data_IF_665775717146
#
_entry.id   IF_665775717146
#
_cell.length_a   1.000
_cell.length_b   1.000
_cell.length_c   1.000
_cell.angle_alpha   90.00
_cell.angle_beta   90.00
_cell.angle_gamma   90.00
#
_symmetry.space_group_name_H-M   'P 1'
#
loop_
_entity.id
_entity.type
_entity.pdbx_description
1 polymer ?
#
# COMPACT_ATOMS: atom_id res chain seq x y z
N UNK A 1 -2.54 23.48 14.65
CA UNK A 1 -3.66 22.62 15.13
C UNK A 1 -4.53 22.61 14.05
N UNK A 2 -5.78 21.58 14.15
CA UNK A 2 -6.78 21.58 13.46
C UNK A 2 -7.59 22.67 13.15
N UNK A 3 -7.54 23.67 13.48
CA UNK A 3 -8.34 25.27 13.43
C UNK A 3 -7.26 25.47 12.02
N UNK A 4 -6.23 25.83 12.14
CA UNK A 4 -5.18 26.13 10.94
C UNK A 4 -5.63 25.94 9.47
N UNK A 5 -5.36 24.48 9.77
CA UNK A 5 -5.80 23.15 8.39
C UNK A 5 -7.32 23.47 8.10
N UNK A 6 -7.98 23.52 9.15
CA UNK A 6 -9.78 24.31 8.39
C UNK A 6 -9.84 25.71 7.81
N UNK A 7 -9.33 26.98 8.61
CA UNK A 7 -8.93 27.79 8.02
C UNK A 7 -8.11 28.02 6.71
N UNK A 8 -7.37 27.12 6.17
CA UNK A 8 -6.41 26.98 5.25
C UNK A 8 -7.15 26.14 3.96
N UNK A 9 -7.34 24.88 4.32
CA UNK A 9 -8.73 24.18 3.21
C UNK A 9 -10.10 24.54 3.23
N UNK A 10 -10.61 25.70 4.25
CA UNK A 10 -12.15 25.70 4.04
C UNK A 10 -12.72 24.95 4.34
N UNK A 11 -12.26 24.11 5.50
CA UNK A 11 -13.59 23.33 6.55
C UNK A 11 -14.11 24.30 7.35
N UNK A 12 -15.20 23.90 7.35
CA UNK A 12 -16.27 24.48 8.03
C UNK A 12 -16.70 24.74 9.35
N UNK A 13 -15.71 23.47 9.99
CA UNK A 13 -15.77 22.81 11.45
C UNK A 13 -14.48 22.21 11.82
N UNK A 14 -14.47 21.81 13.14
CA UNK A 14 -13.21 21.38 13.12
C UNK A 14 -13.49 20.48 15.00
N UNK A 15 -13.36 18.98 15.22
CA UNK A 15 -14.17 18.33 15.70
C UNK A 15 -13.13 17.78 16.34
N UNK A 16 -13.20 17.26 18.00
CA UNK A 16 -11.64 16.78 18.72
C UNK A 16 -11.87 15.49 19.35
N UNK A 17 -13.61 15.05 19.01
CA UNK A 17 -13.97 13.92 19.16
C UNK A 17 -14.66 13.03 17.98
N UNK A 18 -13.81 12.31 17.23
CA UNK A 18 -13.96 11.60 15.75
C UNK A 18 -15.04 10.86 15.93
N UNK A 19 -15.24 10.59 17.20
CA UNK A 19 -16.96 9.57 16.65
C UNK A 19 -18.61 10.30 16.75
N UNK A 20 -17.72 11.62 17.70
CA UNK A 20 -19.22 12.43 17.37
C UNK A 20 -19.44 12.35 15.90
N UNK A 21 -17.89 12.68 15.14
CA UNK A 21 -18.28 13.22 13.65
C UNK A 21 -19.23 12.04 12.80
N UNK A 22 -18.47 11.43 13.30
CA UNK A 22 -19.17 10.05 12.64
C UNK A 22 -20.61 9.87 12.56
N UNK A 23 -21.05 10.00 13.84
CA UNK A 23 -22.19 10.18 13.80
C UNK A 23 -23.30 11.34 13.77
N UNK A 24 -22.60 11.96 12.92
CA UNK A 24 -23.34 13.10 12.38
C UNK A 24 -24.14 12.67 11.29
N UNK A 25 -25.39 13.17 11.05
CA UNK A 25 -26.66 12.80 9.94
C UNK A 25 -26.07 13.95 8.57
N UNK A 26 -25.54 15.14 8.69
CA UNK A 26 -24.88 15.58 7.68
C UNK A 26 -23.75 14.80 7.04
N UNK A 27 -23.23 14.06 7.57
CA UNK A 27 -22.21 13.50 6.76
C UNK A 27 -22.37 11.99 5.92
N UNK A 28 -22.22 12.10 4.68
CA UNK A 28 -22.26 11.11 4.19
C UNK A 28 -20.69 10.03 3.72
N UNK A 29 -19.56 10.76 3.79
CA UNK A 29 -18.48 10.09 3.58
C UNK A 29 -17.60 10.66 4.84
N UNK A 30 -16.29 9.38 5.19
CA UNK A 30 -15.36 10.10 6.17
C UNK A 30 -13.71 9.56 5.21
N UNK A 31 -13.51 10.56 5.40
CA UNK A 31 -11.68 10.05 5.07
C UNK A 31 -10.74 9.96 6.27
N UNK A 32 -9.85 8.72 6.70
CA UNK A 32 -9.43 8.24 7.16
C UNK A 32 -7.93 8.74 7.43
N UNK A 33 -7.21 9.29 7.83
CA UNK A 33 -5.91 10.31 7.52
C UNK A 33 -4.76 9.46 8.89
N UNK A 34 -5.53 8.69 9.91
CA UNK A 34 -4.73 8.99 11.26
C UNK A 34 -3.79 7.60 11.41
N UNK A 35 -3.43 7.13 12.15
CA UNK A 35 -2.15 6.03 12.50
C UNK A 35 -3.19 5.06 12.33
N UNK A 36 -2.08 3.71 11.54
CA UNK A 36 -2.54 2.19 11.08
C UNK A 36 -3.61 1.55 12.28
N UNK A 37 -3.11 1.78 13.92
CA UNK A 37 -3.49 1.28 14.88
C UNK A 37 -5.24 1.81 14.94
N UNK A 38 -5.72 2.70 14.51
CA UNK A 38 -7.18 3.46 14.98
C UNK A 38 -8.03 3.30 13.40
N UNK A 39 -7.09 2.67 12.37
CA UNK A 39 -7.86 2.49 11.00
C UNK A 39 -9.36 1.87 10.97
N UNK A 40 -9.15 0.55 11.50
CA UNK A 40 -10.29 -0.51 11.40
C UNK A 40 -11.51 0.12 12.70
N UNK A 41 -10.73 0.59 13.86
CA UNK A 41 -11.97 0.67 14.46
C UNK A 41 -13.09 2.25 14.31
N UNK A 42 -12.34 3.06 13.19
CA UNK A 42 -12.80 4.48 12.56
C UNK A 42 -13.59 3.77 11.54
N UNK A 43 -13.22 2.95 10.49
CA UNK A 43 -13.40 2.27 9.38
C UNK A 43 -14.68 1.78 10.00
N UNK A 44 -14.64 0.39 10.70
CA UNK A 44 -16.02 -0.25 11.44
C UNK A 44 -17.46 0.61 11.45
N UNK A 45 -16.95 1.71 12.67
CA UNK A 45 -17.79 2.58 13.06
C UNK A 45 -18.21 2.97 12.01
N UNK A 46 -18.03 3.98 10.61
CA UNK A 46 -18.09 4.75 10.01
C UNK A 46 -19.47 4.11 8.91
N UNK A 47 -18.96 2.88 8.79
CA UNK A 47 -19.35 1.79 8.05
C UNK A 47 -20.99 1.52 9.17
N UNK A 48 -20.75 1.25 9.64
CA UNK A 48 -22.21 0.83 10.93
C UNK A 48 -22.45 1.98 11.03
N UNK A 49 -22.46 3.37 11.01
CA UNK A 49 -23.44 4.82 10.54
C UNK A 49 -23.57 5.24 9.46
N UNK A 50 -23.65 3.90 8.86
CA UNK A 50 -23.75 4.35 7.23
C UNK A 50 -22.97 5.36 6.62
N UNK A 51 -21.42 5.49 6.65
CA UNK A 51 -20.80 5.98 6.40
C UNK A 51 -19.92 5.68 4.80
N UNK A 52 -19.44 6.04 3.88
CA UNK A 52 -18.62 5.46 2.73
C UNK A 52 -17.38 6.15 3.76
N UNK A 53 -16.25 4.77 3.38
CA UNK A 53 -15.06 5.03 3.89
C UNK A 53 -13.98 5.25 2.93
N UNK A 54 -13.23 6.09 2.97
CA UNK A 54 -11.79 6.28 2.48
C UNK A 54 -10.40 6.10 3.63
N UNK A 55 -10.04 5.29 3.25
CA UNK A 55 -9.05 5.00 4.52
C UNK A 55 -7.70 5.14 3.99
N UNK A 56 -7.07 5.68 4.36
CA UNK A 56 -5.03 6.09 3.84
C UNK A 56 -4.35 4.86 4.15
N UNK A 57 -3.79 4.80 3.49
CA UNK A 57 -2.34 3.65 3.22
C UNK A 57 -1.61 3.57 4.58
N UNK A 58 -1.89 2.70 4.93
CA UNK A 58 -1.70 1.28 4.46
C UNK A 58 -2.64 0.87 6.08
N UNK A 59 -3.70 -0.14 5.26
CA UNK A 59 -5.08 -0.62 5.71
C UNK A 59 -5.23 -0.45 6.86
N UNK A 60 -4.15 -1.32 8.17
CA UNK A 60 -4.72 -1.84 9.47
C UNK A 60 -3.18 -1.89 10.12
N UNK A 61 -3.01 -1.89 11.48
CA UNK A 61 -1.70 -2.02 12.10
C UNK A 61 -1.55 -3.91 12.37
N UNK A 62 -2.62 -4.66 11.76
CA UNK A 62 -2.64 -5.74 12.41
C UNK A 62 -3.87 -6.66 11.11
N UNK A 63 -2.95 -7.86 11.09
CA UNK A 63 -4.07 -8.96 9.94
C UNK A 63 -5.79 -8.84 10.64
N UNK A 64 -5.99 -9.39 11.60
CA UNK A 64 -7.58 -9.20 11.83
C UNK A 64 -8.36 -8.10 12.41
N UNK A 65 -7.24 -7.01 11.82
CA UNK A 65 -8.06 -5.49 12.24
C UNK A 65 -8.36 -5.31 10.62
N UNK A 66 -7.61 -5.80 9.71
CA UNK A 66 -7.84 -5.36 8.64
C UNK A 66 -8.82 -6.38 7.77
N UNK A 67 -9.13 -7.80 8.65
CA UNK A 67 -10.42 -8.94 8.36
C UNK A 67 -11.81 -8.28 8.94
N UNK A 68 -11.22 -7.67 9.89
CA UNK A 68 -12.69 -6.69 10.99
C UNK A 68 -13.96 -5.65 9.80
N UNK A 69 -12.30 -5.21 9.23
CA UNK A 69 -12.49 -3.87 8.04
C UNK A 69 -13.53 -4.45 7.00
N UNK A 70 -13.10 -5.46 6.33
CA UNK A 70 -13.49 -6.14 5.17
C UNK A 70 -14.97 -6.69 5.95
N UNK A 71 -15.06 -7.64 6.90
CA UNK A 71 -16.42 -7.91 7.44
C UNK A 71 -16.91 -7.22 7.34
N UNK A 72 -16.96 -5.65 7.88
CA UNK A 72 -17.68 -4.60 7.98
C UNK A 72 -18.10 -4.22 6.72
N UNK A 73 -17.26 -3.97 5.61
CA UNK A 73 -17.56 -3.58 4.07
C UNK A 73 -18.80 -4.42 3.87
N UNK A 74 -18.80 -5.89 3.88
CA UNK A 74 -19.40 -6.75 3.79
C UNK A 74 -20.34 -6.88 3.97
N UNK A 75 -20.86 -6.15 5.55
CA UNK A 75 -22.35 -6.60 5.99
C UNK A 75 -23.00 -5.20 5.29
N UNK A 76 -22.48 -3.94 4.76
CA UNK A 76 -22.93 -2.96 4.18
C UNK A 76 -22.01 -3.12 2.52
N UNK A 77 -22.93 -3.76 2.38
CA UNK A 77 -22.43 -3.72 0.36
C UNK A 77 -23.07 -2.35 -0.64
N UNK A 78 -24.08 -1.59 0.40
CA UNK A 78 -24.33 -0.24 -0.46
C UNK A 78 -23.19 0.49 -0.42
N UNK A 79 -22.23 0.84 0.69
CA UNK A 79 -21.32 1.45 0.92
C UNK A 79 -20.16 1.55 0.14
N UNK A 80 -19.44 2.33 0.00
CA UNK A 80 -18.11 2.58 -0.79
C UNK A 80 -17.29 2.64 0.14
N UNK A 81 -15.75 1.30 0.09
CA UNK A 81 -15.31 1.58 0.59
C UNK A 81 -13.74 1.29 -0.18
N UNK A 82 -12.79 2.43 0.12
CA UNK A 82 -11.74 2.99 -0.47
C UNK A 82 -10.74 2.44 0.79
N UNK A 83 -9.40 1.93 -0.07
CA UNK A 83 -8.19 2.52 0.59
C UNK A 83 -7.04 3.64 -0.98
N UNK A 84 -6.44 4.41 0.28
CA UNK A 84 -5.57 5.15 -0.95
C UNK A 84 -4.46 4.35 -1.47
N UNK A 85 -3.94 3.97 -2.67
CA UNK A 85 -3.29 3.74 -3.40
C UNK A 85 -2.12 3.75 -3.18
N UNK A 86 -1.11 3.17 -3.69
CA UNK A 86 0.53 3.80 -3.76
C UNK A 86 0.65 4.93 -4.79
N UNK A 87 1.31 5.61 -4.71
CA UNK A 87 1.17 6.68 -6.01
C UNK A 87 2.66 6.00 -6.88
N UNK A 88 2.84 5.04 -6.48
CA UNK A 88 4.25 4.32 -7.11
C UNK A 88 3.92 3.80 -8.70
N UNK A 89 2.64 3.54 -8.88
CA UNK A 89 2.36 3.42 -10.43
C UNK A 89 2.16 4.26 -11.27
N UNK A 90 1.33 5.45 -10.28
CA UNK A 90 0.99 6.33 -11.35
C UNK A 90 2.05 7.15 -12.16
N UNK A 91 2.11 7.76 -13.17
CA UNK A 91 0.58 7.92 -14.30
C UNK A 91 0.59 6.58 -15.10
N UNK A 92 1.38 5.48 -14.71
CA UNK A 92 1.38 4.53 -16.05
C UNK A 92 0.75 3.39 -15.58
N UNK A 93 -0.22 3.14 -14.88
CA UNK A 93 -1.04 2.06 -14.06
C UNK A 93 -1.73 1.13 -15.47
N UNK A 94 -2.29 2.10 -16.25
CA UNK A 94 -3.02 1.57 -17.92
C UNK A 94 -2.20 0.88 -18.50
N UNK A 95 -1.29 1.65 -18.85
CA UNK A 95 -0.55 1.31 -19.46
C UNK A 95 0.60 0.05 -19.25
N UNK A 96 1.23 0.12 -18.27
CA UNK A 96 1.84 -1.15 -17.78
C UNK A 96 1.05 -2.44 -17.62
N UNK A 97 -0.25 -2.21 -17.55
CA UNK A 97 -1.69 -3.58 -16.77
C UNK A 97 -1.43 -4.01 -17.89
N UNK A 98 -1.96 -3.29 -19.54
CA UNK A 98 -2.01 -3.56 -21.15
C UNK A 98 -0.65 -4.20 -21.61
N UNK A 99 0.32 -3.91 -20.92
CA UNK A 99 1.71 -3.98 -21.35
C UNK A 99 2.26 -5.34 -20.87
N UNK A 100 1.75 -5.87 -20.00
CA UNK A 100 2.20 -7.05 -18.83
C UNK A 100 1.06 -8.10 -19.43
N UNK A 101 -0.03 -8.03 -19.57
CA UNK A 101 -1.59 -9.04 -19.53
C UNK A 101 -1.08 -9.16 -21.61
N UNK A 102 -0.66 -8.15 -22.16
CA UNK A 102 -0.41 -8.68 -23.74
C UNK A 102 0.96 -9.25 -23.91
N UNK A 103 1.80 -9.55 -22.73
CA UNK A 103 3.11 -10.05 -22.75
C UNK A 103 4.57 -9.30 -24.04
N UNK A 104 3.70 -7.77 -23.77
CA UNK A 104 4.14 -6.62 -24.81
C UNK A 104 5.87 -6.48 -24.92
N UNK A 105 6.66 -7.07 -23.97
CA UNK A 105 7.84 -6.72 -23.31
C UNK A 105 8.32 -8.59 -23.34
N UNK A 106 7.98 -9.29 -23.43
CA UNK A 106 8.01 -11.00 -23.39
C UNK A 106 7.57 -11.57 -22.22
N UNK A 107 7.42 -12.58 -22.28
CA UNK A 107 7.00 -13.60 -21.44
C UNK A 107 8.29 -13.54 -19.87
N UNK A 108 7.10 -13.31 -18.93
CA UNK A 108 7.74 -12.70 -17.86
C UNK A 108 8.32 -14.09 -17.34
N UNK A 109 9.71 -14.05 -16.71
CA UNK A 109 10.21 -14.71 -15.98
C UNK A 109 10.36 -14.85 -14.40
N UNK A 110 10.86 -13.37 -13.57
CA UNK A 110 11.33 -12.64 -12.80
C UNK A 110 10.79 -11.69 -12.43
N UNK A 111 10.39 -11.48 -11.21
CA UNK A 111 10.00 -10.19 -10.47
C UNK A 111 11.17 -9.29 -9.38
N UNK A 112 11.67 -8.52 -9.54
CA UNK A 112 12.40 -8.03 -9.12
C UNK A 112 12.51 -6.56 -8.05
N UNK A 113 12.16 -6.17 -7.07
CA UNK A 113 11.44 -5.01 -6.35
C UNK A 113 13.21 -4.42 -5.56
N UNK A 114 13.29 -2.94 -5.30
CA UNK A 114 14.51 -3.05 -4.50
C UNK A 114 13.65 -1.35 -4.14
N UNK A 115 13.96 -1.30 -2.84
CA UNK A 115 13.62 -0.01 -2.09
C UNK A 115 14.72 0.02 -1.36
N UNK A 116 15.55 1.20 -1.26
CA UNK A 116 16.87 1.24 -0.57
C UNK A 116 17.30 2.21 -0.80
N UNK A 117 17.31 3.08 0.94
CA UNK A 117 17.54 4.82 1.27
C UNK A 117 18.40 5.03 2.68
N UNK A 118 18.19 5.79 3.05
CA UNK A 118 18.54 6.27 4.27
C UNK A 118 18.08 6.82 5.40
N UNK A 119 16.52 6.47 5.45
CA UNK A 119 15.10 7.08 5.72
C UNK A 119 15.15 6.49 7.68
N UNK A 120 15.98 5.16 7.79
CA UNK A 120 16.00 4.67 9.21
C UNK A 120 17.16 5.74 9.80
N UNK A 121 17.82 6.56 9.55
CA UNK A 121 18.77 7.27 10.13
C UNK A 121 18.37 8.43 10.43
N UNK A 122 17.04 8.97 10.07
CA UNK A 122 15.83 10.47 10.35
C UNK A 122 15.68 10.33 11.81
N UNK A 123 14.69 11.30 12.05
CA UNK A 123 13.98 11.56 13.70
C UNK A 123 13.24 10.35 13.51
N UNK A 124 12.58 10.34 15.04
CA UNK A 124 11.99 8.98 15.30
C UNK A 124 10.05 9.25 14.72
N UNK A 125 9.72 8.37 14.23
CA UNK A 125 8.44 8.64 13.99
C UNK A 125 7.70 7.78 14.18
N UNK A 126 6.28 7.91 13.84
CA UNK A 126 5.01 6.71 14.36
C UNK A 126 5.39 5.77 13.42
N UNK A 127 6.06 5.54 12.62
CA UNK A 127 6.47 4.21 11.26
C UNK A 127 7.43 3.73 12.16
N UNK A 128 8.18 4.20 12.97
CA UNK A 128 9.46 3.03 13.97
C UNK A 128 8.73 2.70 15.04
N UNK A 129 7.46 2.90 15.11
CA UNK A 129 6.39 2.56 16.63
C UNK A 129 5.90 1.15 16.77
N UNK A 130 6.09 0.07 17.21
CA UNK A 130 4.33 -0.93 16.76
C UNK A 130 3.39 -0.71 17.00
N UNK A 131 3.43 0.16 18.30
CA UNK A 131 2.15 0.61 18.99
C UNK A 131 1.24 1.51 17.62
N UNK A 132 2.06 2.24 16.94
CA UNK A 132 1.14 2.87 15.68
C UNK A 132 1.14 1.76 14.55
N UNK A 133 1.83 1.07 14.28
CA UNK A 133 2.55 0.50 12.71
C UNK A 133 2.04 -1.27 12.65
N UNK A 134 1.97 -1.40 13.84
CA UNK A 134 1.93 -2.99 13.89
C UNK A 134 3.04 -3.72 12.95
N UNK A 135 2.05 -4.79 12.25
CA UNK A 135 2.99 -5.50 11.40
C UNK A 135 3.42 -4.38 10.19
N UNK A 136 3.15 -3.29 9.93
CA UNK A 136 3.59 -2.55 9.43
C UNK A 136 5.67 -2.33 9.30
N UNK A 137 6.00 -2.22 7.89
CA UNK A 137 7.44 -2.54 8.00
C UNK A 137 7.95 -1.75 6.73
N UNK A 138 8.12 -0.32 6.80
CA UNK A 138 8.87 0.59 6.16
C UNK A 138 7.92 0.75 4.75
N UNK A 139 8.27 0.50 3.55
CA UNK A 139 7.41 0.38 2.28
C UNK A 139 6.58 -0.78 2.05
N UNK A 140 7.23 -1.63 2.93
CA UNK A 140 6.85 -3.15 2.20
C UNK A 140 5.43 -3.75 1.98
N UNK A 141 4.51 -2.87 2.42
CA UNK A 141 2.84 -2.86 2.32
C UNK A 141 2.38 -2.45 1.18
N UNK A 142 3.17 -1.22 0.78
CA UNK A 142 2.94 -0.49 -0.57
C UNK A 142 3.19 -1.52 -1.65
N UNK A 143 4.62 -1.79 -1.79
CA UNK A 143 5.04 -2.91 -2.77
C UNK A 143 4.35 -3.89 -3.00
N UNK A 144 3.71 -4.83 -1.96
CA UNK A 144 3.18 -5.48 -1.59
C UNK A 144 1.95 -5.06 -2.54
N UNK A 145 1.16 -3.86 -2.36
CA UNK A 145 -0.31 -3.69 -3.05
C UNK A 145 0.17 -3.10 -4.50
N UNK A 146 1.51 -3.14 -4.61
CA UNK A 146 1.65 -2.78 -6.12
C UNK A 146 2.18 -4.00 -6.80
N UNK A 147 2.99 -5.01 -5.94
CA UNK A 147 2.74 -6.38 -6.92
C UNK A 147 1.45 -7.07 -6.92
N UNK A 148 0.94 -6.95 -6.42
CA UNK A 148 -0.63 -7.98 -6.24
C UNK A 148 -0.89 -7.31 -7.87
N UNK A 149 -1.40 -5.86 -8.08
CA UNK A 149 -1.91 -5.11 -9.16
C UNK A 149 -1.49 -5.82 -10.24
N UNK A 150 -0.09 -5.79 -10.56
CA UNK A 150 0.74 -5.79 -11.64
C UNK A 150 1.13 -7.65 -12.29
N UNK A 151 1.49 -8.38 -11.20
CA UNK A 151 2.10 -9.27 -11.26
C UNK A 151 1.15 -10.80 -10.52
N UNK A 152 0.06 -9.92 -9.25
CA UNK A 152 -0.72 -11.01 -8.69
C UNK A 152 0.26 -11.37 -7.34
N UNK A 153 -0.80 -12.44 -6.42
CA UNK A 153 -0.40 -12.73 -4.92
C UNK A 153 0.73 -13.44 -4.81
N UNK A 154 1.27 -13.67 -3.95
CA UNK A 154 2.35 -14.81 -3.62
C UNK A 154 1.30 -15.87 -3.52
N UNK A 155 2.26 -17.06 -3.65
CA UNK A 155 1.55 -18.27 -2.77
C UNK A 155 2.59 -18.98 -1.94
N UNK A 156 3.54 -18.68 -2.02
CA UNK A 156 4.88 -18.77 -1.09
C UNK A 156 5.83 -17.67 -0.74
N UNK A 157 6.16 -17.50 0.31
CA UNK A 157 7.36 -16.90 0.44
C UNK A 157 8.33 -16.93 1.96
N UNK A 158 9.57 -16.35 1.87
CA UNK A 158 10.50 -16.59 2.82
C UNK A 158 11.03 -14.97 3.06
N UNK A 159 11.25 -14.60 4.68
CA UNK A 159 11.70 -13.39 4.46
C UNK A 159 12.59 -13.39 6.10
N UNK A 160 13.90 -12.43 5.67
CA UNK A 160 14.66 -11.85 6.81
C UNK A 160 14.46 -10.98 7.06
N UNK A 161 14.52 -10.46 8.61
CA UNK A 161 14.30 -9.58 9.31
C UNK A 161 15.79 -8.60 10.09
N UNK A 162 16.16 -7.46 9.93
CA UNK A 162 17.15 -7.31 10.57
C UNK A 162 17.18 -5.81 10.81
N UNK A 163 17.71 -5.23 12.29
CA UNK A 163 17.43 -3.82 13.11
C UNK A 163 18.86 -3.50 13.46
N UNK A 164 19.79 -3.28 12.33
CA UNK A 164 20.92 -2.47 12.64
C UNK A 164 20.95 -1.73 14.04
N UNK A 165 19.73 -0.21 13.71
CA UNK A 165 19.50 0.92 14.52
C UNK A 165 18.97 0.40 15.04
N UNK A 166 19.54 0.41 16.39
CA UNK A 166 19.19 -0.11 17.74
C UNK A 166 18.22 0.88 18.53
N UNK A 167 18.52 2.24 18.22
CA UNK A 167 17.77 3.31 19.48
C UNK A 167 17.58 3.83 18.63
N UNK A 168 16.15 5.05 18.68
CA UNK A 168 16.38 6.52 18.39
C UNK A 168 15.79 7.21 19.35
N UNK A 169 16.37 8.45 19.35
CA UNK A 169 15.98 9.32 20.17
C UNK A 169 14.75 10.01 20.03
N UNK A 170 14.20 10.26 20.91
CA UNK A 170 12.57 11.29 20.50
C UNK A 170 12.55 12.61 20.51
N UNK A 171 11.84 13.59 20.40
CA UNK A 171 11.53 14.81 20.40
C UNK A 171 11.85 15.13 21.84
N UNK A 172 11.37 14.59 22.65
CA UNK A 172 11.26 14.67 24.25
C UNK A 172 12.75 14.82 24.73
N UNK A 173 14.09 13.89 24.23
CA UNK A 173 14.49 13.17 24.51
C UNK A 173 15.26 11.99 25.07
N UNK A 174 13.98 11.15 24.63
CA UNK A 174 14.10 9.69 25.68
C UNK A 174 14.09 8.82 24.33
N UNK A 175 15.30 7.77 25.15
CA UNK A 175 16.36 7.05 24.01
C UNK A 175 14.87 5.63 23.58
N UNK A 176 14.66 5.50 22.40
CA UNK A 176 13.56 4.31 22.13
C UNK A 176 14.15 3.08 21.77
N UNK A 177 14.02 1.62 21.87
CA UNK A 177 14.57 0.67 21.13
C UNK A 177 13.52 0.36 20.35
N UNK A 178 14.41 -0.09 18.54
CA UNK A 178 13.90 -0.08 17.38
C UNK A 178 13.20 -1.32 17.32
N UNK A 179 11.99 -1.88 17.24
CA UNK A 179 11.46 -2.73 17.03
C UNK A 179 10.93 -3.64 15.65
N UNK A 180 10.75 -1.86 14.87
CA UNK A 180 10.29 -2.56 13.42
C UNK A 180 11.75 -2.70 12.48
N UNK A 181 12.03 -3.89 11.92
CA UNK A 181 13.01 -3.85 10.74
C UNK A 181 13.28 -2.99 10.04
N UNK A 182 14.28 -2.58 10.01
CA UNK A 182 14.88 -1.70 8.90
C UNK A 182 15.59 -2.45 7.77
N UNK A 183 16.08 -3.50 7.71
CA UNK A 183 16.06 -4.08 6.65
C UNK A 183 15.51 -5.34 6.45
N UNK A 184 14.64 -5.94 5.08
CA UNK A 184 14.18 -6.70 4.86
C UNK A 184 14.57 -7.56 3.61
N UNK A 185 14.60 -8.32 3.51
CA UNK A 185 14.97 -9.41 2.14
C UNK A 185 13.75 -10.53 1.94
N UNK A 186 12.97 -10.43 1.02
CA UNK A 186 11.99 -11.13 0.97
C UNK A 186 11.90 -12.57 -0.57
N UNK A 187 11.92 -13.49 -0.60
CA UNK A 187 12.03 -14.66 -1.94
C UNK A 187 11.19 -15.24 -1.75
N UNK A 188 10.21 -15.40 -2.85
CA UNK A 188 8.80 -16.51 -2.87
C UNK A 188 8.80 -16.88 -4.46
N UNK A 189 7.24 -17.50 -4.65
CA UNK A 189 6.72 -17.63 -6.03
C UNK A 189 5.46 -16.91 -5.59
N UNK A 190 4.99 -16.48 -7.14
CA UNK A 190 3.70 -15.52 -6.91
C UNK A 190 3.01 -17.20 -7.41
N UNK A 191 1.57 -17.04 -7.42
CA UNK A 191 0.30 -17.71 -7.77
C UNK A 191 0.76 -18.15 -9.78
N UNK A 192 1.02 -17.19 -10.41
CA UNK A 192 0.99 -17.60 -11.37
C UNK A 192 2.63 -18.76 -11.75
N UNK A 193 3.52 -19.20 -10.51
CA UNK A 193 4.95 -19.97 -10.26
C UNK A 193 5.83 -18.71 -10.83
N UNK A 194 5.65 -17.58 -10.95
CA UNK A 194 6.69 -17.04 -11.40
C UNK A 194 7.66 -16.64 -9.84
N UNK A 195 8.98 -16.20 -9.93
CA UNK A 195 9.75 -16.13 -9.39
C UNK A 195 10.03 -15.03 -8.49
N UNK A 196 10.04 -14.43 -7.41
CA UNK A 196 10.32 -12.86 -7.02
C UNK A 196 11.12 -12.79 -5.74
N UNK A 197 11.90 -11.48 -5.97
CA UNK A 197 12.63 -11.05 -5.19
C UNK A 197 12.33 -9.54 -4.64
N UNK A 198 12.91 -9.52 -3.23
CA UNK A 198 12.24 -8.44 -2.77
C UNK A 198 13.89 -7.52 -1.73
N UNK A 199 14.17 -6.67 -1.96
CA UNK A 199 14.98 -5.91 -0.94
C UNK A 199 14.69 -4.58 -0.38
N UNK A 200 14.63 -4.35 0.77
CA UNK A 200 13.86 -3.26 1.22
C UNK A 200 14.81 -2.64 2.50
N UNK A 201 15.22 -1.68 2.36
CA UNK A 201 16.38 -0.81 3.10
C UNK A 201 16.18 0.69 3.82
N UNK A 202 16.37 0.59 4.65
CA UNK A 202 16.15 1.97 5.28
C UNK A 202 18.04 2.61 5.69
N UNK A 203 18.76 1.87 5.63
CA UNK A 203 20.22 2.07 6.12
C UNK A 203 21.10 2.20 5.31
N UNK A 204 20.72 2.15 3.77
CA UNK A 204 21.70 2.87 2.49
C UNK A 204 21.48 4.22 2.14
N UNK A 205 22.83 4.77 3.01
CA UNK A 205 22.44 6.51 2.85
C UNK A 205 22.53 6.95 1.63
N UNK A 206 23.27 5.86 0.99
CA UNK A 206 24.06 6.69 -0.77
C UNK A 206 22.99 6.12 -1.81
N UNK A 207 22.01 5.12 -1.05
CA UNK A 207 20.72 5.09 -2.25
C UNK A 207 19.61 5.74 -2.01
N UNK A 208 19.28 5.73 -2.76
CA UNK A 208 17.69 6.23 -3.35
C UNK A 208 17.12 5.24 -4.37
N UNK A 209 16.84 4.18 -4.27
CA UNK A 209 16.34 3.30 -5.07
C UNK A 209 14.68 3.05 -4.63
N UNK A 210 13.85 2.87 -5.37
CA UNK A 210 12.37 2.52 -5.25
C UNK A 210 12.00 2.06 -6.27
N UNK A 211 12.51 1.13 -6.73
CA UNK A 211 12.06 0.40 -8.03
C UNK A 211 11.29 -1.42 -8.53
N UNK A 212 10.75 -1.51 -9.01
CA UNK A 212 10.28 -2.68 -9.54
C UNK A 212 10.71 -3.19 -10.98
N UNK A 213 11.49 -4.14 -11.11
CA UNK A 213 11.53 -4.62 -12.46
C UNK A 213 11.03 -6.25 -13.31
N UNK A 214 10.31 -6.51 -14.01
CA UNK A 214 9.42 -7.33 -15.07
C UNK A 214 11.01 -7.54 -15.92
N UNK A 215 11.35 -9.10 -15.27
CA UNK A 215 12.55 -9.66 -16.37
C UNK A 215 11.64 -10.84 -17.19
N UNK A 216 12.00 -9.91 -18.07
CA UNK A 216 11.71 -11.43 -19.35
C UNK A 216 12.41 -12.16 -20.27
N UNK A 217 11.92 -12.82 -21.03
CA UNK A 217 12.84 -13.78 -21.97
C UNK A 217 13.59 -12.53 -23.35
N UNK A 218 12.82 -11.49 -23.42
CA UNK A 218 13.49 -10.13 -24.09
C UNK A 218 14.25 -9.04 -23.45
N UNK A 219 14.59 -9.24 -22.13
CA UNK A 219 14.70 -7.75 -21.61
C UNK A 219 14.53 -7.40 -20.34
N UNK A 220 14.37 -6.34 -20.01
CA UNK A 220 13.89 -5.60 -18.19
C UNK A 220 13.34 -4.61 -18.71
N UNK A 221 11.49 -4.58 -18.40
CA UNK A 221 11.07 -3.67 -18.01
C UNK A 221 11.22 -3.11 -16.25
N UNK A 222 11.45 -2.05 -16.21
CA UNK A 222 11.67 -1.17 -15.35
C UNK A 222 10.62 0.22 -14.93
N UNK A 223 10.15 0.44 -13.72
CA UNK A 223 9.48 0.93 -13.10
C UNK A 223 10.66 2.02 -11.80
N UNK A 224 10.86 3.09 -11.96
CA UNK A 224 11.22 3.77 -10.86
C UNK A 224 10.22 4.73 -10.37
N UNK A 225 10.17 4.17 -9.25
CA UNK A 225 8.93 4.44 -8.65
C UNK A 225 8.21 6.21 -8.77
N UNK A 226 7.12 7.19 -9.40
CA UNK A 226 6.91 8.43 -9.97
C UNK A 226 7.93 8.82 -10.62
N UNK A 227 8.82 7.92 -11.32
CA UNK A 227 9.56 8.79 -12.03
C UNK A 227 10.27 8.74 -13.58
N UNK A 228 10.34 7.30 -13.51
CA UNK A 228 10.29 7.00 -14.80
C UNK A 228 9.87 5.57 -15.15
N UNK A 229 9.49 5.00 -16.31
CA UNK A 229 9.23 4.02 -17.14
C UNK A 229 10.29 3.72 -18.27
N UNK A 230 11.05 2.32 -18.11
CA UNK A 230 12.43 2.20 -18.96
C UNK A 230 12.12 0.76 -19.37
N UNK A 231 13.14 0.45 -20.79
CA UNK A 231 12.74 -0.91 -21.18
C UNK A 231 14.35 -1.13 -21.52
N UNK A 232 15.34 -2.27 -21.04
CA UNK A 232 16.33 -3.01 -21.55
C UNK A 232 15.88 -3.81 -22.72
N UNK A 233 16.76 -3.80 -23.82
CA UNK A 233 16.40 -5.01 -24.48
C UNK A 233 17.58 -5.90 -24.28
N UNK A 234 17.58 -6.96 -24.14
CA UNK A 234 18.64 -7.97 -23.97
C UNK A 234 19.92 -7.34 -24.56
N UNK A 235 21.18 -7.02 -23.87
CA UNK A 235 22.59 -6.43 -24.28
C UNK A 235 22.54 -5.08 -24.67
N UNK A 236 20.99 -4.83 -24.34
CA UNK A 236 21.01 -2.76 -24.71
C UNK A 236 21.19 -1.96 -23.08
N UNK A 237 21.47 -0.81 -23.39
CA UNK A 237 20.74 0.35 -22.13
C UNK A 237 19.44 0.23 -21.85
N UNK A 238 18.88 0.76 -20.48
CA UNK A 238 17.86 1.85 -20.38
C UNK A 238 17.25 2.44 -20.95
N UNK A 239 16.46 2.39 -21.59
CA UNK A 239 15.92 3.51 -22.43
C UNK A 239 14.42 4.00 -22.01
N UNK A 240 13.87 5.16 -22.19
CA UNK A 240 12.89 5.54 -21.71
C UNK A 240 11.44 4.77 -22.75
N UNK A 241 10.38 4.71 -21.57
CA UNK A 241 9.37 3.84 -22.66
C UNK A 241 8.37 5.37 -22.68
N UNK A 242 8.12 5.39 -24.33
CA UNK A 242 6.92 6.51 -24.31
C UNK A 242 5.71 5.80 -24.18
N UNK A 243 5.02 6.15 -23.53
CA UNK A 243 3.69 6.02 -22.72
C UNK A 243 2.80 6.54 -23.62
N UNK A 244 2.06 6.53 -24.39
CA UNK A 244 0.98 7.03 -25.13
C UNK A 244 0.19 8.03 -23.79
N UNK A 245 -0.47 9.34 -24.58
CA UNK A 245 -1.24 10.27 -23.21
C UNK A 245 -2.53 9.89 -23.11
N UNK A 246 -3.38 9.07 -23.77
CA UNK A 246 -4.48 8.39 -23.41
C UNK A 246 -4.60 7.43 -22.48
N UNK A 247 -2.71 6.77 -22.10
CA UNK A 247 -2.66 6.01 -20.91
C UNK A 247 -1.87 6.19 -19.85
N UNK A 248 -2.02 7.66 -19.60
CA UNK A 248 -1.13 8.39 -18.73
C UNK A 248 -2.16 8.92 -17.86
N UNK A 249 -2.32 9.00 -16.72
CA UNK A 249 -3.09 9.42 -15.61
C UNK A 249 -2.53 10.04 -14.51
N UNK A 250 -3.21 11.40 -14.24
CA UNK A 250 -2.90 11.89 -12.96
C UNK A 250 -3.62 11.28 -11.90
N UNK A 251 -3.06 12.01 -10.69
CA UNK A 251 -3.82 11.63 -9.19
C UNK A 251 -5.46 11.93 -9.15
N UNK A 252 -5.85 11.06 -9.20
CA UNK A 252 -7.37 11.49 -9.02
C UNK A 252 -8.28 10.81 -8.25
N UNK A 253 -7.36 10.40 -7.11
CA UNK A 253 -7.99 9.01 -6.10
C UNK A 253 -9.30 9.31 -5.46
N UNK A 254 -8.89 10.69 -4.81
CA UNK A 254 -10.26 10.80 -3.99
C UNK A 254 -11.46 11.45 -4.90
N UNK A 255 -11.12 12.07 -5.97
CA UNK A 255 -12.21 12.42 -7.07
C UNK A 255 -12.89 11.09 -7.59
N UNK A 256 -12.16 10.09 -7.55
CA UNK A 256 -12.77 8.51 -7.77
C UNK A 256 -13.86 8.19 -7.12
N UNK A 257 -12.92 8.34 -5.27
CA UNK A 257 -13.85 7.70 -4.24
C UNK A 257 -15.18 8.57 -4.50
N UNK A 258 -15.33 9.83 -4.86
CA UNK A 258 -16.38 10.76 -4.36
C UNK A 258 -17.26 10.58 -5.45
N UNK A 259 -16.78 9.82 -6.93
CA UNK A 259 -17.36 9.45 -8.19
C UNK A 259 -18.65 8.28 -7.74
N UNK A 260 -18.05 7.42 -6.99
CA UNK A 260 -18.45 6.13 -6.38
C UNK A 260 -19.15 6.15 -5.79
N UNK A 261 -18.99 7.25 -4.51
CA UNK A 261 -20.27 7.90 -3.43
C UNK A 261 -21.37 8.12 -4.25
N UNK A 262 -21.18 9.41 -5.52
CA UNK A 262 -22.49 9.64 -6.23
C UNK A 262 -23.27 8.62 -7.06
N UNK A 263 -22.69 7.36 -7.12
CA UNK A 263 -22.91 6.62 -8.18
C UNK A 263 -23.86 5.72 -6.97
N UNK A 264 -23.22 5.45 -6.08
CA UNK A 264 -23.97 4.45 -4.60
C UNK A 264 -25.05 5.62 -4.43
N UNK A 265 -25.59 6.68 -4.04
CA UNK A 265 -26.60 7.29 -4.05
C UNK A 265 -27.22 7.49 -5.07
N UNK A 266 -27.51 7.01 -6.08
CA UNK A 266 -27.86 6.85 -7.47
C UNK A 266 -28.60 5.78 -7.28
N UNK A 267 -28.14 4.67 -6.09
CA UNK A 267 -28.53 3.43 -6.79
C UNK A 267 -27.54 2.44 -7.39
N UNK A 268 -26.60 2.79 -8.16
CA UNK A 268 -25.69 2.05 -8.77
C UNK A 268 -25.12 0.87 -7.76
N UNK A 269 -25.08 -0.51 -8.70
CA UNK A 269 -24.43 -1.60 -7.82
C UNK A 269 -22.91 -1.72 -7.67
N UNK A 270 -22.46 -2.31 -6.64
CA UNK A 270 -20.89 -2.43 -6.69
C UNK A 270 -19.96 -2.66 -7.97
N UNK A 271 -20.19 -3.30 -8.74
CA UNK A 271 -19.77 -3.56 -9.79
C UNK A 271 -19.59 -2.03 -11.09
N UNK A 272 -20.93 -1.55 -10.76
CA UNK A 272 -20.80 -0.07 -11.97
C UNK A 272 -20.07 1.46 -10.75
N UNK A 273 -19.14 1.23 -9.79
CA UNK A 273 -18.86 1.84 -8.52
C UNK A 273 -17.27 1.43 -8.77
N UNK A 274 -16.68 1.50 -9.95
CA UNK A 274 -14.81 1.00 -9.55
C UNK A 274 -14.63 1.50 -8.43
N UNK A 275 -14.08 0.89 -7.29
CA UNK A 275 -13.18 1.97 -7.11
C UNK A 275 -11.99 0.60 -6.54
N UNK A 276 -10.31 0.80 -6.27
CA UNK A 276 -9.24 0.19 -6.34
C UNK A 276 -7.86 1.03 -5.79
N UNK A 277 -7.82 0.31 -4.63
CA UNK A 277 -8.14 -0.59 -4.20
C UNK A 277 -9.37 -0.51 -2.82
N UNK A 278 -10.06 -1.47 -2.89
CA UNK A 278 -10.90 -1.61 -1.81
C UNK A 278 -10.39 -2.49 -0.21
N UNK A 279 -11.19 -3.06 0.24
CA UNK A 279 -10.49 -3.50 1.57
C UNK A 279 -10.17 -5.28 1.19
N UNK A 280 -10.74 -5.23 0.50
CA UNK A 280 -10.76 -6.85 -0.08
C UNK A 280 -9.23 -6.82 -0.90
N UNK A 281 -9.38 -6.04 -1.70
CA UNK A 281 -7.92 -5.63 -2.37
C UNK A 281 -6.57 -5.72 -1.14
N UNK A 282 -6.88 -4.85 0.16
CA UNK A 282 -6.27 -4.49 1.84
C UNK A 282 -5.46 -5.71 1.64
N UNK A 283 -6.54 -6.23 2.09
CA UNK A 283 -6.53 -7.72 2.84
C UNK A 283 -5.39 -8.63 2.19
N UNK A 284 -5.19 -8.79 1.26
CA UNK A 284 -3.87 -9.82 0.31
C UNK A 284 -2.51 -8.99 0.64
N UNK A 285 -2.63 -7.79 0.87
CA UNK A 285 -1.16 -6.93 1.20
C UNK A 285 -0.95 -7.46 2.67
N UNK A 286 -1.84 -7.42 3.81
CA UNK A 286 -2.21 -7.57 5.15
C UNK A 286 -1.51 -8.96 5.41
N UNK A 287 -2.17 -10.09 4.51
CA UNK A 287 -1.93 -11.24 4.38
C UNK A 287 -0.52 -11.65 4.51
N UNK A 288 -0.16 -10.89 3.38
CA UNK A 288 1.20 -11.00 3.24
C UNK A 288 2.41 -10.71 4.11
N UNK A 289 2.47 -9.58 4.79
CA UNK A 289 2.73 -8.98 6.01
C UNK A 289 2.76 -9.54 7.26
N UNK A 290 1.47 -10.33 7.62
CA UNK A 290 1.26 -11.61 8.35
C UNK A 290 2.06 -12.83 7.79
N UNK A 291 2.58 -12.94 6.72
CA UNK A 291 3.29 -14.24 6.27
C UNK A 291 4.85 -13.97 6.47
N UNK A 292 5.26 -12.57 6.83
CA UNK A 292 6.58 -12.45 6.65
C UNK A 292 6.82 -12.24 7.48
N UNK A 293 6.21 -12.18 8.66
CA UNK A 293 6.41 -11.87 10.20
C UNK A 293 6.74 -13.31 10.89
N UNK A 294 5.68 -14.30 10.16
CA UNK A 294 5.74 -15.65 10.35
C UNK A 294 6.66 -16.29 9.90
N UNK A 295 7.12 -16.05 8.73
CA UNK A 295 8.33 -16.27 7.97
C UNK A 295 9.70 -16.27 9.05
N UNK A 296 9.68 -14.40 9.08
CA UNK A 296 11.43 -14.71 9.99
C UNK A 296 11.29 -14.73 10.91
N UNK A 297 10.38 -15.33 11.95
CA UNK A 297 9.89 -15.56 13.14
C UNK A 297 10.86 -17.57 13.59
N UNK A 298 9.84 -17.69 12.46
CA UNK A 298 9.86 -19.52 12.40
C UNK A 298 11.12 -19.74 11.21
N UNK A 299 11.79 -18.65 10.51
CA UNK A 299 12.82 -19.59 9.56
C UNK A 299 12.24 -20.11 8.46
N UNK A 300 11.36 -20.27 8.37
CA UNK A 300 10.68 -21.02 6.91
C UNK A 300 9.82 -20.38 5.99
N UNK A 301 9.81 -21.20 4.94
CA UNK A 301 8.88 -21.09 3.44
C UNK A 301 7.55 -20.97 4.03
N UNK A 302 6.51 -19.87 3.86
CA UNK A 302 5.27 -20.29 4.68
C UNK A 302 4.53 -19.66 3.19
N UNK A 303 3.24 -20.72 3.54
CA UNK A 303 1.80 -20.31 1.97
C UNK A 303 1.29 -19.00 2.41
N UNK A 304 0.95 -18.28 1.37
CA UNK A 304 -0.31 -17.96 1.71
C UNK A 304 -1.91 -17.77 2.44
N UNK A 305 -1.93 -19.31 1.78
CA UNK A 305 -2.87 -20.09 2.55
C UNK A 305 -3.20 -20.73 3.67
N UNK A 306 -2.11 -20.48 4.78
CA UNK A 306 -2.34 -20.59 6.04
C UNK A 306 -2.95 -19.27 6.61
N UNK A 307 -3.56 -18.26 5.94
CA UNK A 307 -4.10 -16.88 6.32
C UNK A 307 -5.51 -17.04 5.87
#
# INVERSE_FOLDING_TARGET
SGQKIADEFGFSEVMTDWKQLVDRDDIDAVFIGSYPNTHAEISCKALDSGKHVFCQARMASTLPDAERMLQSAKDHPELVNMLCPPPHRMPWEAYLLESLASEKYGNLLHVRVVCSNGSGYGPLIFRDLVEFSGQQIMFVGIWAETINTFVGEYQQLSANFSTPIKTKEGEDGNVVEMEIPQVVTISGILNSGISISEYHSGIAKHENLNQIEWITDRGTLRLNAMTSLEWSESGKDFEPVQVPENQTRDWMVEADFIQAVRLASEGASESERPVSPDFAEGLKYMKKMAALHLSAKEQRVVKLSEF
#
